data_IF_912395438363
#
_entry.id   IF_912395438363
#
_cell.length_a   1.000
_cell.length_b   1.000
_cell.length_c   1.000
_cell.angle_alpha   90.00
_cell.angle_beta   90.00
_cell.angle_gamma   90.00
#
_symmetry.space_group_name_H-M   'P 1'
#
loop_
_entity.id
_entity.type
_entity.pdbx_description
1 polymer ?
#
# COMPACT_ATOMS: atom_id res chain seq x y z
N UNK A 1 11.94 9.82 13.12
CA UNK A 1 10.08 9.62 13.90
C UNK A 1 9.15 10.15 12.86
N UNK A 2 9.06 11.53 12.53
CA UNK A 2 8.45 12.27 11.36
C UNK A 2 8.46 11.37 10.13
N UNK A 3 9.91 10.96 9.90
CA UNK A 3 9.85 10.11 8.75
C UNK A 3 9.42 8.75 8.41
N UNK A 4 9.30 7.89 9.35
CA UNK A 4 8.71 6.74 9.23
C UNK A 4 7.29 7.15 8.78
N UNK A 5 6.41 8.18 9.16
CA UNK A 5 4.96 8.17 9.38
C UNK A 5 4.53 9.16 7.94
N UNK A 6 6.18 9.43 7.69
CA UNK A 6 5.78 10.50 6.26
C UNK A 6 5.66 9.53 5.37
N UNK A 7 6.57 8.38 5.37
CA UNK A 7 6.75 7.58 4.34
C UNK A 7 5.61 6.57 4.44
N UNK A 8 4.69 5.81 5.15
CA UNK A 8 4.07 5.47 5.25
C UNK A 8 2.43 6.22 4.37
N UNK A 9 2.33 7.58 5.13
CA UNK A 9 1.25 8.15 4.16
C UNK A 9 1.37 8.43 3.08
N UNK A 10 2.82 8.67 2.23
CA UNK A 10 3.38 8.28 1.08
C UNK A 10 2.79 7.20 0.31
N UNK A 11 2.85 6.09 1.20
CA UNK A 11 2.94 4.65 0.47
C UNK A 11 1.62 4.21 0.38
N UNK A 12 0.78 4.72 1.50
CA UNK A 12 -0.81 4.65 1.41
C UNK A 12 -1.12 5.62 0.22
N UNK A 13 -0.66 6.88 -0.22
CA UNK A 13 -1.20 7.53 -1.66
C UNK A 13 -0.51 6.93 -2.49
N UNK A 14 0.59 6.21 -2.80
CA UNK A 14 1.00 5.93 -3.69
C UNK A 14 -0.01 4.79 -4.42
N UNK A 15 -0.26 3.55 -3.52
CA UNK A 15 -1.51 2.44 -3.66
C UNK A 15 -2.76 3.35 -3.71
N UNK A 16 -2.84 4.42 -3.32
CA UNK A 16 -4.48 4.55 -3.78
C UNK A 16 -4.46 5.17 -5.21
N UNK A 17 -3.55 5.55 -5.50
CA UNK A 17 -3.33 6.41 -7.24
C UNK A 17 -3.21 5.16 -8.20
N UNK A 18 -2.36 4.11 -7.36
CA UNK A 18 -2.44 2.44 -8.18
C UNK A 18 -3.66 2.09 -8.16
N UNK A 19 -4.25 1.98 -7.03
CA UNK A 19 -5.53 1.42 -7.05
C UNK A 19 -6.98 2.16 -8.41
N UNK A 20 -6.79 3.51 -8.08
CA UNK A 20 -7.58 4.36 -9.01
C UNK A 20 -7.40 4.19 -10.59
N UNK A 21 -6.06 4.02 -10.83
CA UNK A 21 -5.27 3.41 -12.63
C UNK A 21 -5.32 2.40 -12.57
N UNK A 22 -5.63 1.26 -11.76
CA UNK A 22 -6.02 0.26 -12.47
C UNK A 22 -7.93 -0.22 -12.60
N UNK A 23 -8.83 0.49 -11.70
CA UNK A 23 -9.74 0.73 -12.03
C UNK A 23 -10.77 0.94 -12.96
N UNK A 24 -9.69 2.31 -13.73
CA UNK A 24 -9.62 2.88 -14.79
C UNK A 24 -9.08 2.27 -15.72
N UNK A 25 -9.21 1.05 -15.90
CA UNK A 25 -8.22 0.03 -16.74
C UNK A 25 -6.75 0.16 -17.06
N UNK A 26 -5.97 1.47 -16.60
CA UNK A 26 -4.47 1.30 -16.70
C UNK A 26 -3.74 0.19 -16.16
N UNK A 27 -2.67 -0.47 -17.16
CA UNK A 27 -1.37 -1.34 -16.09
C UNK A 27 -0.73 -0.42 -15.24
N UNK A 28 -0.19 -0.78 -14.65
CA UNK A 28 0.86 0.04 -13.34
C UNK A 28 2.06 -0.84 -13.02
N UNK A 29 3.02 -0.37 -12.76
CA UNK A 29 4.36 -1.52 -12.80
C UNK A 29 4.45 -0.60 -11.16
N UNK A 30 4.44 -1.81 -10.12
CA UNK A 30 5.13 -1.31 -8.66
C UNK A 30 5.79 -1.87 -8.10
N UNK A 31 7.08 -2.17 -8.98
CA UNK A 31 8.13 -3.29 -9.01
C UNK A 31 9.10 -3.29 -7.77
N UNK A 32 8.91 -1.95 -7.02
CA UNK A 32 9.86 -1.83 -5.69
C UNK A 32 8.76 -2.01 -4.45
N UNK A 33 7.39 -1.94 -4.67
CA UNK A 33 6.15 -2.14 -3.85
C UNK A 33 5.99 -2.73 -2.36
N UNK A 34 7.03 -3.79 -2.71
CA UNK A 34 6.86 -5.05 -1.92
C UNK A 34 7.98 -4.80 -0.66
N UNK A 35 9.11 -4.78 -1.53
CA UNK A 35 10.58 -4.31 -0.78
C UNK A 35 10.26 -2.99 0.10
N UNK A 36 9.82 -1.94 -0.29
CA UNK A 36 9.44 -0.47 0.14
C UNK A 36 8.33 -1.01 1.84
N UNK A 37 7.00 -1.13 1.27
CA UNK A 37 6.55 -1.95 2.67
C UNK A 37 7.17 -3.50 3.25
N UNK A 38 7.69 -4.03 3.26
CA UNK A 38 8.72 -4.58 4.15
C UNK A 38 9.87 -3.92 4.91
N UNK A 39 10.59 -3.09 4.01
CA UNK A 39 11.65 -2.48 4.89
C UNK A 39 11.03 -1.57 6.13
N UNK A 40 9.16 -0.86 5.53
CA UNK A 40 8.90 0.05 6.42
C UNK A 40 8.30 -0.40 7.46
N UNK A 41 7.63 -1.79 7.36
CA UNK A 41 7.50 -2.75 8.24
C UNK A 41 8.80 -3.13 9.53
N UNK A 42 9.21 -3.34 8.92
CA UNK A 42 10.77 -3.65 9.42
C UNK A 42 11.37 -2.68 10.78
N UNK A 43 11.28 -1.18 10.21
CA UNK A 43 11.26 -0.27 11.00
C UNK A 43 10.45 0.32 11.76
N UNK A 44 8.97 -0.36 11.52
CA UNK A 44 7.86 0.40 12.45
C UNK A 44 7.91 -1.10 13.85
N UNK A 45 8.33 -2.52 13.57
CA UNK A 45 8.36 -3.71 14.67
C UNK A 45 9.59 -2.94 15.52
N UNK A 46 10.75 -1.87 15.56
CA UNK A 46 12.00 -2.02 15.86
C UNK A 46 11.56 -0.24 16.53
N UNK A 47 10.75 0.24 16.10
CA UNK A 47 10.05 1.71 16.72
C UNK A 47 9.95 1.84 18.38
N UNK A 48 10.04 2.17 19.33
CA UNK A 48 9.68 2.38 20.48
C UNK A 48 7.81 2.38 20.59
N UNK A 49 7.75 1.70 21.91
CA UNK A 49 6.11 1.32 22.05
C UNK A 49 5.56 2.19 21.99
N UNK A 50 5.84 3.91 22.17
CA UNK A 50 4.98 5.12 22.02
C UNK A 50 4.70 5.24 20.62
N UNK A 51 5.74 4.91 20.17
CA UNK A 51 5.59 5.52 18.26
C UNK A 51 5.02 4.31 17.15
N UNK A 52 5.36 3.29 18.27
CA UNK A 52 4.39 2.39 17.47
C UNK A 52 3.11 2.01 17.33
N UNK A 53 2.22 2.69 18.75
CA UNK A 53 1.18 2.90 18.73
C UNK A 53 0.29 4.17 17.92
N UNK A 54 1.13 5.08 17.93
CA UNK A 54 0.89 6.25 16.72
C UNK A 54 0.84 6.03 15.40
N UNK A 55 1.33 4.63 14.99
CA UNK A 55 1.61 4.42 13.61
C UNK A 55 0.64 3.03 13.15
N UNK A 56 0.32 2.16 14.55
CA UNK A 56 -1.09 1.38 14.63
C UNK A 56 -2.33 1.83 13.40
N UNK A 57 -2.77 2.84 13.17
CA UNK A 57 -3.73 2.94 12.37
C UNK A 57 -3.84 3.63 11.13
N UNK A 58 -2.44 4.03 10.45
CA UNK A 58 -1.49 4.21 9.35
C UNK A 58 -1.45 2.79 9.06
N UNK A 59 -0.50 1.69 9.34
CA UNK A 59 -0.51 0.43 9.09
C UNK A 59 -1.39 -0.32 9.04
N UNK A 60 -2.75 -0.56 9.78
CA UNK A 60 -4.10 -0.52 9.32
C UNK A 60 -4.85 -0.09 8.00
N UNK A 61 -4.69 1.22 7.96
CA UNK A 61 -4.59 1.53 6.47
C UNK A 61 -4.30 0.90 5.36
N UNK A 62 -2.66 1.08 5.12
CA UNK A 62 -2.12 0.59 4.40
C UNK A 62 -2.59 -0.90 3.80
N UNK A 63 -2.81 -1.51 4.96
CA UNK A 63 -2.86 -3.12 4.53
C UNK A 63 -4.52 -2.87 4.38
N UNK A 64 -5.89 -1.78 4.12
CA UNK A 64 -6.67 -2.49 3.45
C UNK A 64 -6.41 -1.55 2.15
N UNK A 65 -5.74 -0.52 1.90
CA UNK A 65 -5.72 -0.25 0.95
C UNK A 65 -4.54 -0.95 -0.24
N UNK A 66 -3.81 -2.33 0.28
CA UNK A 66 -3.30 -3.62 -0.47
C UNK A 66 -4.35 -4.02 -0.77
N UNK A 67 -5.76 -4.56 -0.13
CA UNK A 67 -6.09 -5.23 -0.02
C UNK A 67 -7.25 -4.89 -1.15
N UNK A 68 -7.28 -3.44 -1.27
CA UNK A 68 -8.12 -2.82 -2.40
C UNK A 68 -7.46 -3.01 -3.72
N UNK A 69 -6.45 -2.59 -3.67
CA UNK A 69 -5.46 -2.96 -4.71
C UNK A 69 -5.63 -4.08 -5.53
N UNK A 70 -5.68 -4.86 -4.55
CA UNK A 70 -5.22 -6.54 -5.07
C UNK A 70 -6.69 -7.16 -5.77
N UNK A 71 -7.74 -6.50 -4.70
CA UNK A 71 -9.23 -6.95 -5.44
C UNK A 71 -9.40 -6.63 -6.81
N UNK A 72 -9.33 -5.08 -7.02
CA UNK A 72 -8.81 -4.71 -8.33
C UNK A 72 -8.06 -4.69 -9.94
N UNK A 73 -7.55 -5.48 -9.11
CA UNK A 73 -6.14 -6.61 -9.82
C UNK A 73 -6.86 -7.39 -10.41
N UNK A 74 -7.45 -8.18 -9.59
CA UNK A 74 -8.19 -9.77 -9.97
C UNK A 74 -9.47 -8.89 -11.25
N UNK A 75 -10.01 -8.47 -10.85
CA UNK A 75 -11.18 -7.30 -11.48
C UNK A 75 -10.97 -7.29 -12.96
N UNK A 76 -9.68 -6.63 -13.03
CA UNK A 76 -9.01 -6.16 -13.76
C UNK A 76 -8.79 -7.29 -14.83
N UNK A 77 -7.90 -8.18 -14.14
CA UNK A 77 -7.78 -9.71 -15.14
C UNK A 77 -8.71 -10.40 -15.83
N UNK A 78 -9.69 -10.35 -14.90
CA UNK A 78 -10.81 -10.82 -15.14
C UNK A 78 -11.65 -10.64 -16.30
N UNK A 79 -11.77 -9.07 -16.55
CA UNK A 79 -12.33 -8.25 -17.44
C UNK A 79 -11.29 -8.42 -18.80
N UNK A 80 -10.26 -8.68 -18.36
CA UNK A 80 -9.26 -9.00 -19.69
C UNK A 80 -9.14 -10.80 -20.63
N UNK A 81 -9.96 -11.28 -19.59
CA UNK A 81 -9.99 -12.65 -19.89
C UNK A 81 -11.82 -13.33 -21.21
N UNK A 82 -12.73 -12.01 -20.52
CA UNK A 82 -13.72 -12.23 -21.79
C UNK A 82 -13.87 -11.46 -22.98
N UNK A 83 -12.60 -10.40 -22.97
CA UNK A 83 -12.65 -9.78 -24.24
C UNK A 83 -11.64 -10.26 -25.61
#
# INVERSE_FOLDING_TARGET
MNDIRLQLEKLIETIELASTKVSEGYVIELPTLQAEVEALCARVIKAEPHDARSMQPLMADLISRLDELAEHLEDFKSKKQEG
#
